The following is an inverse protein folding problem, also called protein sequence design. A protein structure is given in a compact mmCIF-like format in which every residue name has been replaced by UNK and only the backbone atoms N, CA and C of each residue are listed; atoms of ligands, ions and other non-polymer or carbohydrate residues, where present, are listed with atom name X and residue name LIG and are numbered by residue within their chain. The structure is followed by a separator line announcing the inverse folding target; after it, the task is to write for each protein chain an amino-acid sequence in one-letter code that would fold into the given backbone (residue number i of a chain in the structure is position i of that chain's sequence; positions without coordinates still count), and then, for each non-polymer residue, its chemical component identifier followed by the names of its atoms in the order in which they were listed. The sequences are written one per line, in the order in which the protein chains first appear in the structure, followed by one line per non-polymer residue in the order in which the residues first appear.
data_IF_220457831359
#
_entry.id   IF_220457831359
#
_cell.length_a   1.000
_cell.length_b   1.000
_cell.length_c   1.000
_cell.angle_alpha   90.00
_cell.angle_beta   90.00
_cell.angle_gamma   90.00
#
_symmetry.space_group_name_H-M   'P 1'
#
loop_
_entity.id
_entity.type
_entity.pdbx_description
1 polymer ?
#
# COMPACT_ATOMS: atom_id res chain seq x y z
N UNK A 1 -25.61 3.17 23.71
CA UNK A 1 -24.95 4.36 23.43
C UNK A 1 -26.07 5.91 24.23
N UNK A 2 -25.96 7.20 23.65
CA UNK A 2 -26.07 8.41 24.68
C UNK A 2 -27.64 8.37 23.63
N UNK A 3 -27.72 7.52 22.24
CA UNK A 3 -28.62 8.21 21.73
C UNK A 3 -29.01 6.73 20.19
N UNK A 4 -29.94 6.19 20.38
CA UNK A 4 -30.69 4.86 20.19
C UNK A 4 -30.78 5.11 18.15
N UNK A 5 -30.97 6.26 18.18
CA UNK A 5 -31.24 6.26 16.48
C UNK A 5 -30.09 7.51 15.61
N UNK A 6 -29.25 7.50 14.57
CA UNK A 6 -28.44 8.48 13.80
C UNK A 6 -29.10 9.80 13.96
N UNK A 7 -30.74 10.37 14.24
CA UNK A 7 -31.13 11.32 13.68
C UNK A 7 -30.75 11.89 15.46
N UNK A 8 -31.22 10.81 16.23
CA UNK A 8 -30.88 11.28 18.02
C UNK A 8 -29.02 11.22 18.02
N UNK A 9 -28.15 11.09 17.57
CA UNK A 9 -26.71 10.96 17.84
C UNK A 9 -26.39 12.39 17.02
N UNK A 10 -26.90 12.86 16.12
CA UNK A 10 -26.47 14.42 15.61
C UNK A 10 -26.98 15.09 16.42
N UNK A 11 -28.26 15.08 17.05
CA UNK A 11 -28.83 16.02 17.52
C UNK A 11 -27.79 16.26 18.49
N UNK A 12 -27.40 15.11 19.31
CA UNK A 12 -26.49 15.18 20.95
C UNK A 12 -25.38 15.71 19.94
N UNK A 13 -24.80 15.57 19.05
CA UNK A 13 -23.62 15.91 18.70
C UNK A 13 -23.47 17.22 18.55
N UNK A 14 -24.46 18.06 17.86
CA UNK A 14 -24.78 19.42 17.62
C UNK A 14 -25.12 20.05 18.70
N UNK A 15 -25.47 19.88 20.13
CA UNK A 15 -25.41 20.31 21.22
C UNK A 15 -24.12 20.04 22.22
N UNK A 16 -23.35 19.55 21.66
CA UNK A 16 -21.67 19.49 22.47
C UNK A 16 -21.49 20.76 22.12
N UNK A 17 -20.35 20.79 23.39
CA UNK A 17 -19.49 21.74 23.27
C UNK A 17 -18.39 21.07 22.58
N UNK A 18 -17.68 21.73 21.86
CA UNK A 18 -15.63 21.30 21.25
C UNK A 18 -15.24 20.57 22.46
N UNK A 19 -15.41 21.06 23.75
CA UNK A 19 -14.45 20.50 24.76
C UNK A 19 -15.02 19.27 25.25
N UNK A 20 -16.89 19.14 25.44
CA UNK A 20 -17.28 17.93 25.83
C UNK A 20 -17.03 16.81 24.79
N UNK A 21 -17.14 16.99 23.42
CA UNK A 21 -16.86 16.01 22.38
C UNK A 21 -15.28 15.53 22.25
N UNK A 22 -14.35 16.78 22.58
CA UNK A 22 -13.08 16.01 23.07
C UNK A 22 -13.13 15.21 24.06
N UNK A 23 -13.67 15.38 25.17
CA UNK A 23 -13.68 14.65 26.53
C UNK A 23 -14.12 13.33 26.68
N UNK A 24 -15.56 13.02 25.37
CA UNK A 24 -16.27 11.69 25.53
C UNK A 24 -15.15 10.84 23.99
N UNK A 25 -14.47 11.54 23.25
CA UNK A 25 -14.06 10.88 22.42
C UNK A 25 -12.48 10.63 23.28
N UNK A 26 -11.99 11.31 24.48
CA UNK A 26 -10.65 10.68 24.45
C UNK A 26 -10.87 9.83 25.90
N UNK A 27 -11.70 9.57 26.13
CA UNK A 27 -12.79 8.43 27.02
C UNK A 27 -12.96 7.34 26.60
N UNK A 28 -13.30 7.47 25.30
CA UNK A 28 -13.45 6.26 24.68
C UNK A 28 -12.07 5.47 24.60
N UNK A 29 -11.94 3.98 24.46
CA UNK A 29 -10.90 3.11 24.76
C UNK A 29 -11.00 2.80 22.84
N UNK A 30 -9.86 2.75 22.19
CA UNK A 30 -9.81 2.41 20.92
C UNK A 30 -10.30 1.46 20.18
N UNK A 31 -11.03 0.01 21.60
CA UNK A 31 -11.49 -0.86 20.51
C UNK A 31 -13.05 -0.45 20.51
N UNK A 32 -13.70 0.32 21.71
CA UNK A 32 -15.51 1.14 21.18
C UNK A 32 -15.03 2.04 20.00
N UNK A 33 -13.91 2.60 19.75
CA UNK A 33 -13.65 3.53 18.47
C UNK A 33 -13.82 2.63 17.51
N UNK A 34 -13.25 1.43 17.24
CA UNK A 34 -13.09 0.92 16.40
C UNK A 34 -14.49 0.10 16.06
N UNK A 35 -14.73 -0.42 16.74
CA UNK A 35 -16.44 -0.79 16.91
C UNK A 35 -17.07 0.06 15.97
N UNK A 36 -17.04 1.13 16.92
CA UNK A 36 -18.51 1.63 16.40
C UNK A 36 -17.90 2.11 14.44
N UNK A 37 -17.11 2.27 14.54
CA UNK A 37 -16.23 2.63 12.91
C UNK A 37 -16.91 1.12 11.63
N UNK A 38 -16.79 0.40 12.33
CA UNK A 38 -16.71 -0.97 12.04
C UNK A 38 -18.53 -1.28 11.91
N UNK A 39 -19.04 -0.89 12.68
CA UNK A 39 -20.64 -0.51 12.71
C UNK A 39 -21.46 -0.27 11.43
N UNK A 40 -20.75 1.87 11.65
CA UNK A 40 -20.98 2.40 10.51
C UNK A 40 -20.87 2.32 9.63
N UNK A 41 -19.59 1.15 9.17
CA UNK A 41 -19.37 1.02 7.51
C UNK A 41 -18.76 -0.22 7.62
N UNK A 42 -19.76 -0.97 7.87
CA UNK A 42 -19.64 -2.67 7.49
C UNK A 42 -19.22 -3.43 5.92
N UNK A 43 -19.73 -2.51 4.82
CA UNK A 43 -19.07 -2.68 3.37
C UNK A 43 -17.43 -2.60 3.40
N UNK A 44 -16.88 -1.34 4.21
CA UNK A 44 -15.35 -0.95 4.37
C UNK A 44 -14.38 -1.66 5.37
N UNK A 45 -14.98 -2.41 6.27
CA UNK A 45 -14.32 -2.78 7.17
C UNK A 45 -13.80 -2.18 8.34
N UNK A 46 -14.26 -0.97 8.51
CA UNK A 46 -13.82 -0.28 9.31
C UNK A 46 -13.19 0.88 9.35
N UNK A 47 -12.77 0.63 8.05
CA UNK A 47 -11.07 1.83 7.75
C UNK A 47 -11.74 3.20 7.94
N UNK A 48 -10.90 3.74 8.86
CA UNK A 48 -11.56 5.77 8.68
C UNK A 48 -11.45 6.12 7.42
N UNK A 49 -12.01 7.03 6.66
CA UNK A 49 -11.60 8.35 5.96
C UNK A 49 -10.33 9.51 6.24
N UNK A 50 -10.07 9.76 5.30
CA UNK A 50 -9.64 11.08 6.10
C UNK A 50 -10.22 12.28 5.10
N UNK A 51 -10.45 13.17 6.23
CA UNK A 51 -11.82 14.38 5.55
C UNK A 51 -10.60 15.72 5.47
N UNK A 52 -11.05 16.28 4.22
CA UNK A 52 -10.43 18.08 3.66
C UNK A 52 -11.01 18.53 4.85
N UNK A 53 -10.75 18.49 6.09
CA UNK A 53 -11.17 19.41 7.35
C UNK A 53 -10.45 20.96 7.06
N UNK A 54 -9.89 21.19 6.53
CA UNK A 54 -9.59 22.32 6.09
C UNK A 54 -7.90 22.91 7.67
N UNK A 55 -7.93 22.19 8.55
CA UNK A 55 -7.05 21.66 9.31
C UNK A 55 -5.58 21.13 9.26
N UNK A 56 -5.96 19.96 8.83
CA UNK A 56 -5.12 18.89 8.97
C UNK A 56 -4.96 17.94 7.64
N UNK A 57 -6.00 17.95 7.00
CA UNK A 57 -5.66 18.03 5.26
C UNK A 57 -6.66 18.93 4.61
N UNK A 58 -5.93 19.94 3.86
CA UNK A 58 -6.31 20.84 2.91
C UNK A 58 -7.67 20.46 2.24
N UNK A 59 -8.43 21.55 2.18
CA UNK A 59 -9.63 21.62 1.86
C UNK A 59 -10.20 20.94 0.41
N UNK A 60 -9.19 21.22 -0.85
CA UNK A 60 -8.69 20.39 -1.81
C UNK A 60 -8.19 19.09 -2.02
N UNK A 61 -7.99 18.87 -0.86
CA UNK A 61 -7.33 17.25 -0.51
C UNK A 61 -5.68 17.13 -0.85
N UNK A 62 -5.15 15.80 -0.47
CA UNK A 62 -3.71 15.61 -0.41
C UNK A 62 -3.05 16.70 -1.16
N UNK A 63 -3.27 16.96 -2.27
CA UNK A 63 -2.59 17.75 -3.38
C UNK A 63 -2.56 18.81 -3.22
N UNK A 64 -3.40 19.75 -2.47
CA UNK A 64 -3.23 21.00 -2.18
C UNK A 64 -1.87 21.22 -1.61
N UNK A 65 -1.18 21.36 -0.67
CA UNK A 65 -0.02 21.58 -0.03
C UNK A 65 1.45 21.76 -1.19
N UNK A 66 1.00 20.73 -2.58
CA UNK A 66 2.17 20.19 -2.99
C UNK A 66 1.71 21.49 -3.98
N UNK A 67 1.10 22.12 -4.59
CA UNK A 67 0.44 23.54 -5.50
C UNK A 67 0.66 24.71 -4.69
N UNK A 68 0.27 24.70 -3.48
CA UNK A 68 0.20 25.68 -2.63
C UNK A 68 2.27 26.20 -2.30
N UNK A 69 2.74 25.36 -2.15
CA UNK A 69 3.97 25.72 -1.66
C UNK A 69 4.31 25.53 -0.32
N UNK A 70 2.99 24.60 0.36
CA UNK A 70 3.15 24.46 1.62
C UNK A 70 3.89 23.64 2.83
N UNK A 71 4.37 22.63 1.55
CA UNK A 71 5.39 21.46 1.90
C UNK A 71 6.20 21.97 2.25
N UNK A 72 7.43 21.63 3.64
CA UNK A 72 8.58 21.45 3.53
C UNK A 72 9.40 21.41 2.20
N UNK A 73 10.68 21.82 2.01
CA UNK A 73 10.72 21.10 0.46
C UNK A 73 12.09 20.10 0.82
N UNK A 74 11.69 19.11 1.19
CA UNK A 74 12.44 17.79 1.85
C UNK A 74 12.58 16.98 0.20
N UNK A 75 13.66 16.45 0.48
CA UNK A 75 13.67 15.06 -1.04
C UNK A 75 12.72 14.41 -1.14
N UNK A 76 11.91 14.05 -1.54
CA UNK A 76 11.21 12.76 -1.74
C UNK A 76 11.27 11.51 -2.76
N UNK A 77 11.28 10.64 -2.54
CA UNK A 77 10.93 9.13 -3.10
C UNK A 77 9.71 8.59 -3.41
N UNK A 78 8.80 8.55 -4.62
CA UNK A 78 7.64 7.88 -4.72
C UNK A 78 7.42 6.61 -5.45
N UNK A 79 6.89 5.60 -4.91
CA UNK A 79 7.04 4.30 -5.88
C UNK A 79 5.46 3.65 -5.58
N UNK A 80 5.60 2.78 -6.68
CA UNK A 80 4.17 1.96 -6.88
C UNK A 80 4.87 0.31 -7.31
N UNK A 81 4.20 -0.62 -7.12
CA UNK A 81 4.55 -1.78 -8.07
C UNK A 81 3.53 -1.70 -8.89
N UNK A 82 3.77 -2.69 -9.95
CA UNK A 82 2.97 -3.13 -11.21
C UNK A 82 2.15 -3.35 -11.24
N UNK A 83 1.65 -4.55 -9.87
CA UNK A 83 0.33 -4.78 -9.67
C UNK A 83 -0.24 -4.71 -8.80
N UNK A 84 -0.16 -3.11 -8.22
CA UNK A 84 -0.62 -3.14 -6.98
C UNK A 84 -2.19 -3.85 -6.41
N UNK A 85 -2.97 -3.66 -7.30
CA UNK A 85 -4.23 -4.30 -7.37
C UNK A 85 -4.74 -5.85 -7.05
N UNK A 86 -3.84 -6.82 -7.32
CA UNK A 86 -3.83 -8.22 -7.24
C UNK A 86 -3.68 -8.22 -5.85
N UNK A 87 -2.96 -7.82 -4.65
CA UNK A 87 -3.42 -8.02 -3.51
C UNK A 87 -4.78 -8.21 -3.04
N UNK A 88 -5.34 -7.48 -3.67
CA UNK A 88 -6.69 -6.72 -3.25
C UNK A 88 -7.92 -8.03 -3.49
N UNK A 89 -7.13 -8.01 -4.83
CA UNK A 89 -8.24 -8.66 -5.96
C UNK A 89 -8.13 -10.50 -5.71
N UNK A 90 -6.93 -10.91 -5.95
CA UNK A 90 -6.94 -12.45 -5.24
C UNK A 90 -7.84 -12.85 -4.51
N UNK A 91 -8.31 -12.01 -3.38
CA UNK A 91 -8.88 -11.95 -2.32
C UNK A 91 -10.52 -12.77 -2.69
N UNK A 92 -10.59 -11.99 -3.92
CA UNK A 92 -12.45 -11.54 -4.67
C UNK A 92 -12.22 -13.15 -4.99
N UNK A 93 -13.78 -13.57 -4.78
CA UNK A 93 -14.75 -15.55 -4.94
C UNK A 93 -14.45 -14.60 -6.13
N UNK A 94 -15.22 -13.61 -7.06
CA UNK A 94 -14.96 -14.19 -8.33
C UNK A 94 -13.98 -13.95 -9.16
N UNK A 95 -12.91 -14.26 -8.59
CA UNK A 95 -11.59 -14.03 -9.33
C UNK A 95 -10.93 -15.25 -9.25
N UNK A 96 -11.13 -16.01 -7.86
CA UNK A 96 -10.34 -16.73 -7.38
C UNK A 96 -11.04 -17.93 -6.97
N UNK A 97 -10.53 -19.23 -7.03
CA UNK A 97 -11.74 -19.98 -6.39
C UNK A 97 -10.56 -20.29 -4.62
N UNK A 98 -10.73 -20.05 -3.72
CA UNK A 98 -9.98 -20.84 -2.42
C UNK A 98 -10.42 -22.10 -1.79
N UNK A 99 -10.12 -22.83 -1.67
CA UNK A 99 -10.16 -23.86 -0.37
C UNK A 99 -9.75 -23.99 0.76
N UNK A 100 -10.08 -25.15 1.66
CA UNK A 100 -9.39 -25.17 2.48
C UNK A 100 -7.86 -25.35 2.91
N UNK A 101 -7.11 -24.75 3.38
CA UNK A 101 -5.19 -25.30 4.13
C UNK A 101 -4.75 -23.75 4.39
N UNK A 102 -3.30 -24.24 4.92
CA UNK A 102 -2.37 -23.10 5.29
C UNK A 102 -2.11 -22.97 3.84
N UNK A 103 -1.79 -21.60 3.40
CA UNK A 103 -1.21 -21.04 2.22
C UNK A 103 0.03 -20.32 2.40
N UNK A 104 0.55 -19.80 1.41
CA UNK A 104 2.00 -18.45 1.71
C UNK A 104 1.06 -17.80 2.04
N UNK A 105 0.22 -17.39 2.38
CA UNK A 105 -0.18 -15.72 2.62
C UNK A 105 -0.96 -16.52 4.03
N UNK A 106 -0.81 -17.41 4.53
CA UNK A 106 -1.10 -17.38 6.68
C UNK A 106 -1.06 -16.14 7.08
N UNK A 107 0.76 -15.79 6.63
CA UNK A 107 1.17 -14.93 7.46
C UNK A 107 0.53 -13.22 7.66
N UNK A 108 -0.63 -13.14 6.63
CA UNK A 108 -1.19 -11.54 6.63
C UNK A 108 -2.89 -12.23 6.82
N UNK A 109 -2.88 -13.44 7.86
CA UNK A 109 -4.06 -14.46 7.91
C UNK A 109 -5.50 -15.04 7.03
N UNK A 110 -4.83 -15.22 6.43
CA UNK A 110 -5.55 -15.98 4.96
C UNK A 110 -5.11 -17.28 5.26
N UNK A 111 -5.98 -17.82 5.59
CA UNK A 111 -6.43 -19.57 6.28
C UNK A 111 -6.58 -20.61 5.10
N UNK A 112 -6.52 -20.26 3.77
CA UNK A 112 -6.88 -20.67 2.77
C UNK A 112 -5.68 -21.12 1.43
N UNK A 113 -6.27 -22.02 1.04
CA UNK A 113 -5.17 -21.95 -0.11
C UNK A 113 -5.72 -21.55 -1.72
N UNK A 114 -4.94 -20.55 -2.47
CA UNK A 114 -6.22 -20.50 -3.90
C UNK A 114 -5.50 -21.65 -4.97
N UNK A 115 -6.88 -22.32 -5.50
CA UNK A 115 -6.77 -23.30 -5.94
C UNK A 115 -6.83 -23.13 -7.78
N UNK A 116 -7.12 -22.05 -8.15
CA UNK A 116 -7.81 -21.44 -9.34
C UNK A 116 -8.18 -19.81 -9.57
N UNK A 117 -7.50 -19.71 -10.74
CA UNK A 117 -7.80 -18.09 -11.32
C UNK A 117 -8.58 -18.30 -12.23
N UNK A 118 -9.84 -17.98 -11.97
CA UNK A 118 -11.41 -18.28 -12.56
C UNK A 118 -11.14 -18.23 -14.17
N UNK A 119 -10.88 -16.81 -14.85
CA UNK A 119 -10.47 -16.15 -15.45
C UNK A 119 -9.46 -15.27 -15.57
N UNK A 120 -8.07 -15.57 -15.87
CA UNK A 120 -6.83 -15.18 -15.75
C UNK A 120 -6.97 -13.88 -16.76
N UNK A 121 -7.50 -13.92 -17.67
CA UNK A 121 -7.03 -12.67 -18.63
C UNK A 121 -8.22 -11.78 -18.62
N UNK A 122 -9.37 -12.05 -17.84
CA UNK A 122 -10.34 -10.90 -17.31
C UNK A 122 -9.33 -10.72 -16.19
N UNK A 123 -9.23 -11.18 -15.39
CA UNK A 123 -8.35 -11.31 -13.77
C UNK A 123 -7.08 -10.05 -14.35
N UNK A 124 -6.66 -10.37 -14.95
CA UNK A 124 -5.29 -9.64 -15.26
C UNK A 124 -5.42 -8.27 -16.42
N UNK A 125 -6.82 -8.16 -16.73
CA UNK A 125 -6.86 -6.95 -17.53
C UNK A 125 -7.95 -6.39 -16.32
N UNK A 126 -9.09 -6.90 -15.48
CA UNK A 126 -8.91 -5.69 -14.22
C UNK A 126 -7.57 -5.36 -13.63
N UNK A 127 -7.35 -5.87 -13.09
CA UNK A 127 -5.62 -5.96 -11.95
C UNK A 127 -4.54 -5.24 -12.74
N UNK A 128 -4.48 -4.94 -14.25
CA UNK A 128 -4.06 -3.92 -14.93
C UNK A 128 -4.11 -2.73 -14.63
N UNK A 129 -5.62 -2.72 -15.24
CA UNK A 129 -6.59 -1.62 -15.05
C UNK A 129 -6.23 -0.56 -14.04
N UNK A 130 -6.54 -1.29 -12.81
CA UNK A 130 -6.79 -0.86 -11.30
C UNK A 130 -5.33 -0.35 -10.58
N UNK A 131 -4.44 -0.91 -11.38
CA UNK A 131 -3.04 -0.61 -10.68
C UNK A 131 -2.37 0.79 -11.89
N UNK A 132 -2.61 0.51 -12.82
CA UNK A 132 -2.52 1.67 -13.61
C UNK A 132 -3.00 2.81 -13.57
N UNK A 133 -4.21 2.61 -12.83
CA UNK A 133 -5.18 3.88 -11.97
C UNK A 133 -4.55 4.33 -10.64
N UNK A 134 -4.06 3.56 -10.02
CA UNK A 134 -2.70 3.51 -8.49
C UNK A 134 -1.63 4.03 -9.12
N UNK A 135 -1.18 3.78 -9.73
CA UNK A 135 0.19 4.46 -10.13
C UNK A 135 -0.53 5.78 -10.75
N UNK A 136 -1.26 6.05 -11.43
CA UNK A 136 -1.56 7.38 -11.61
C UNK A 136 -1.79 8.34 -10.51
N UNK A 137 -2.45 7.95 -9.72
CA UNK A 137 -2.73 8.69 -8.51
C UNK A 137 -1.93 9.05 -7.58
N UNK A 138 -1.12 7.50 -7.13
CA UNK A 138 -0.25 7.78 -5.90
C UNK A 138 1.07 7.98 -6.32
N UNK A 139 1.49 8.07 -7.41
CA UNK A 139 2.71 8.45 -7.61
C UNK A 139 3.15 9.53 -9.29
N UNK A 140 2.33 9.34 -10.08
CA UNK A 140 2.64 10.01 -11.26
C UNK A 140 2.35 11.28 -10.97
N UNK A 141 0.95 11.54 -10.94
CA UNK A 141 -0.17 12.65 -10.72
C UNK A 141 0.91 14.14 -9.16
N UNK A 142 0.90 12.94 -8.53
CA UNK A 142 1.60 13.47 -7.13
C UNK A 142 3.27 14.14 -7.67
N UNK A 143 4.12 13.40 -8.17
CA UNK A 143 5.49 13.32 -8.82
C UNK A 143 5.53 15.23 -9.95
N UNK A 144 4.65 14.85 -10.54
CA UNK A 144 4.37 15.84 -11.70
C UNK A 144 3.57 16.87 -11.03
N UNK A 145 3.39 16.94 -9.69
CA UNK A 145 2.56 18.11 -9.07
C UNK A 145 3.81 18.77 -8.11
N UNK A 146 4.76 18.05 -7.55
CA UNK A 146 5.70 18.90 -7.08
C UNK A 146 7.12 19.35 -7.97
N UNK A 147 6.74 18.66 -8.74
CA UNK A 147 7.94 19.21 -9.89
C UNK A 147 7.66 20.32 -10.52
N UNK A 148 6.22 20.38 -10.98
CA UNK A 148 5.84 21.55 -11.18
C UNK A 148 6.00 23.03 -10.14
N UNK A 149 6.15 22.47 -8.77
CA UNK A 149 5.82 23.38 -7.53
C UNK A 149 7.38 23.82 -7.31
N UNK A 150 8.53 23.38 -8.09
CA UNK A 150 9.75 23.38 -8.25
C UNK A 150 10.42 22.51 -7.00
N UNK A 151 9.98 21.25 -6.60
CA UNK A 151 10.92 20.47 -6.43
C UNK A 151 11.41 19.45 -7.02
N UNK A 152 12.90 20.21 -6.78
CA UNK A 152 13.94 19.29 -7.80
C UNK A 152 14.71 17.80 -7.54
N UNK A 153 14.35 17.36 -6.44
CA UNK A 153 14.47 16.25 -5.22
C UNK A 153 13.41 15.29 -5.37
N UNK A 154 12.70 14.98 -6.36
CA UNK A 154 11.56 14.03 -6.52
C UNK A 154 11.96 13.02 -7.68
N UNK A 155 12.04 12.10 -6.88
CA UNK A 155 12.24 10.86 -7.48
C UNK A 155 11.17 9.36 -7.88
N UNK A 156 11.27 8.59 -8.68
CA UNK A 156 9.94 8.07 -8.92
C UNK A 156 10.59 6.44 -8.80
N UNK A 157 9.88 5.41 -8.37
CA UNK A 157 9.89 4.27 -9.03
C UNK A 157 8.79 3.54 -9.07
N UNK A 158 8.86 2.30 -9.75
CA UNK A 158 8.06 1.22 -10.19
C UNK A 158 9.04 0.02 -10.08
N UNK A 159 8.27 -0.94 -8.81
CA UNK A 159 8.73 -2.15 -8.85
C UNK A 159 7.78 -2.82 -9.23
N UNK A 160 8.66 -3.53 -9.94
CA UNK A 160 8.30 -5.03 -11.26
C UNK A 160 8.51 -6.31 -10.71
N UNK A 161 9.15 -6.67 -10.16
CA UNK A 161 9.57 -7.89 -9.84
C UNK A 161 8.38 -8.76 -9.65
N UNK A 162 8.14 -9.77 -10.60
CA UNK A 162 7.05 -10.87 -10.47
C UNK A 162 7.22 -12.29 -11.28
N UNK A 163 8.72 -12.43 -10.20
CA UNK A 163 9.23 -13.69 -10.47
C UNK A 163 8.74 -15.24 -9.09
N UNK A 164 7.63 -14.94 -9.33
CA UNK A 164 6.75 -16.17 -8.30
C UNK A 164 6.85 -17.64 -9.10
N UNK A 165 6.75 -18.47 -8.17
CA UNK A 165 6.63 -19.54 -8.91
C UNK A 165 5.07 -20.32 -8.88
N UNK A 166 5.01 -21.22 -9.75
CA UNK A 166 3.89 -22.22 -9.67
C UNK A 166 3.60 -23.31 -8.59
N UNK A 167 2.68 -23.04 -7.56
CA UNK A 167 2.58 -23.80 -6.58
C UNK A 167 1.07 -24.27 -6.22
N UNK A 168 1.21 -25.83 -6.82
CA UNK A 168 -0.18 -26.47 -6.69
C UNK A 168 -0.86 -25.98 -7.85
N UNK A 169 -0.11 -26.03 -9.02
CA UNK A 169 -0.97 -25.83 -10.10
C UNK A 169 -1.02 -24.67 -10.56
N UNK A 170 -1.35 -23.33 -9.25
CA UNK A 170 -1.51 -21.96 -9.70
C UNK A 170 -0.35 -21.36 -9.98
N UNK A 171 -0.59 -20.26 -10.64
CA UNK A 171 0.75 -19.44 -11.07
C UNK A 171 1.02 -18.62 -10.38
N UNK A 172 1.57 -18.02 -9.29
CA UNK A 172 1.39 -16.65 -8.27
C UNK A 172 2.20 -15.68 -9.21
N UNK A 173 2.84 -15.77 -10.06
CA UNK A 173 3.26 -14.32 -11.01
C UNK A 173 2.19 -13.99 -11.68
N UNK A 174 1.06 -14.75 -12.38
CA UNK A 174 -0.13 -14.07 -12.42
C UNK A 174 -1.21 -13.97 -11.18
N UNK A 175 -1.44 -14.81 -9.98
CA UNK A 175 -2.30 -14.51 -9.21
C UNK A 175 -1.60 -13.02 -8.25
N UNK A 176 -0.49 -13.24 -8.10
CA UNK A 176 0.18 -11.79 -7.16
C UNK A 176 0.96 -10.98 -7.77
N UNK A 177 1.95 -11.24 -8.50
CA UNK A 177 2.97 -10.92 -9.38
C UNK A 177 3.39 -10.02 -8.32
N UNK A 178 3.88 -8.67 -8.97
CA UNK A 178 4.56 -7.36 -8.30
C UNK A 178 3.10 -6.63 -7.57
N UNK A 179 2.80 -7.54 -6.40
CA UNK A 179 1.33 -7.02 -5.85
C UNK A 179 1.93 -5.84 -4.57
N UNK A 180 0.94 -5.06 -4.50
CA UNK A 180 0.77 -4.00 -3.28
C UNK A 180 1.93 -4.81 -1.78
N UNK A 181 2.75 -4.09 -1.47
CA UNK A 181 3.60 -4.17 -0.19
C UNK A 181 4.61 -5.39 -0.40
N UNK A 182 5.08 -6.04 -1.65
CA UNK A 182 6.14 -6.74 -2.20
C UNK A 182 7.36 -6.52 -2.13
N UNK A 183 7.64 -5.10 -2.27
CA UNK A 183 8.54 -4.07 -2.45
C UNK A 183 9.28 -4.29 -1.19
N UNK A 184 8.50 -4.48 -0.10
CA UNK A 184 8.90 -4.26 1.01
C UNK A 184 9.53 -5.22 1.67
N UNK A 185 9.71 -6.36 1.50
CA UNK A 185 10.65 -7.65 1.38
C UNK A 185 11.56 -7.39 0.91
N UNK A 186 11.94 -6.53 -0.27
CA UNK A 186 13.25 -6.65 -0.58
C UNK A 186 13.77 -5.24 -0.20
N UNK A 187 13.46 -4.42 1.20
CA UNK A 187 13.89 -3.45 1.78
C UNK A 187 14.38 -4.13 2.70
N UNK A 188 13.78 -5.09 3.56
CA UNK A 188 14.08 -5.87 4.65
C UNK A 188 14.72 -7.26 4.45
N UNK A 189 15.89 -7.03 4.32
CA UNK A 189 16.67 -8.51 3.39
C UNK A 189 17.00 -9.21 4.61
N UNK A 190 16.19 -9.28 6.11
CA UNK A 190 15.71 -10.12 6.91
C UNK A 190 14.73 -11.15 6.90
N UNK A 191 13.94 -10.47 5.87
CA UNK A 191 12.40 -11.31 5.31
C UNK A 191 12.97 -12.61 4.35
N UNK A 192 14.41 -12.68 3.94
CA UNK A 192 14.88 -13.30 3.02
C UNK A 192 15.42 -14.49 3.45
N UNK A 193 15.70 -14.62 5.24
CA UNK A 193 15.98 -15.61 5.95
C UNK A 193 14.49 -16.36 6.67
N UNK A 194 13.57 -16.01 6.33
CA UNK A 194 12.21 -16.69 6.13
C UNK A 194 12.41 -17.68 5.53
N UNK A 195 11.71 -18.82 6.46
CA UNK A 195 11.30 -20.32 5.37
C UNK A 195 10.82 -20.88 4.59
N UNK A 196 9.68 -20.16 4.45
CA UNK A 196 8.74 -19.99 3.51
C UNK A 196 8.99 -18.72 2.23
N UNK A 197 9.88 -17.84 2.56
CA UNK A 197 10.18 -17.00 2.08
C UNK A 197 11.34 -17.52 1.03
N UNK A 198 11.88 -18.17 1.44
CA UNK A 198 13.79 -18.23 0.60
C UNK A 198 12.80 -19.83 0.38
N UNK A 199 12.58 -20.72 0.67
CA UNK A 199 11.99 -22.24 0.01
C UNK A 199 11.21 -22.32 -0.62
N UNK A 200 10.02 -21.39 -0.50
CA UNK A 200 8.94 -21.56 -1.32
C UNK A 200 8.44 -20.30 -2.35
N UNK A 201 9.07 -19.56 -1.65
CA UNK A 201 8.01 -18.45 -2.48
C UNK A 201 9.51 -17.58 -3.79
N UNK A 202 10.98 -17.70 -3.22
CA UNK A 202 11.33 -17.31 -4.27
C UNK A 202 12.54 -18.17 -4.58
N UNK A 203 12.19 -19.47 -4.25
CA UNK A 203 13.32 -20.50 -4.53
C UNK A 203 13.93 -20.60 -5.72
N UNK A 204 13.49 -20.68 -6.74
CA UNK A 204 14.03 -20.93 -7.70
C UNK A 204 15.04 -19.12 -8.82
N UNK A 205 14.22 -18.07 -8.11
CA UNK A 205 14.66 -16.94 -8.37
C UNK A 205 15.39 -16.41 -7.72
N UNK A 206 15.94 -16.67 -6.29
CA UNK A 206 16.58 -16.21 -5.40
C UNK A 206 17.69 -15.36 -5.49
N UNK A 207 18.55 -15.80 -6.37
CA UNK A 207 20.03 -14.98 -6.62
C UNK A 207 20.02 -13.33 -7.42
N UNK A 208 18.99 -13.64 -8.05
CA UNK A 208 17.77 -12.33 -8.32
C UNK A 208 17.39 -11.11 -7.90
N UNK A 209 16.56 -12.33 -7.06
CA UNK A 209 15.95 -11.49 -5.56
C UNK A 209 16.77 -10.96 -4.85
N UNK A 210 17.40 -11.43 -4.34
CA UNK A 210 18.73 -10.92 -3.51
C UNK A 210 19.42 -9.47 -4.19
N UNK A 211 20.05 -9.92 -5.56
CA UNK A 211 20.72 -9.32 -6.04
C UNK A 211 19.90 -7.89 -6.52
N UNK A 212 18.08 -7.57 -6.69
CA UNK A 212 17.09 -6.70 -6.57
C UNK A 212 16.90 -5.94 -5.25
N UNK A 213 17.65 -6.69 -4.18
CA UNK A 213 17.39 -6.21 -3.13
C UNK A 213 18.50 -5.36 -2.85
N UNK A 214 19.75 -5.84 -2.63
CA UNK A 214 21.33 -5.25 -2.35
C UNK A 214 20.92 -3.86 -3.18
N UNK A 215 20.65 -4.00 -4.59
CA UNK A 215 20.36 -2.50 -5.42
C UNK A 215 19.93 -1.58 -5.02
N UNK A 216 18.12 -2.34 -4.33
CA UNK A 216 17.43 -1.48 -3.95
C UNK A 216 17.86 -0.83 -2.46
N UNK A 217 18.52 -1.52 -1.48
CA UNK A 217 18.67 -0.88 -0.10
C UNK A 217 19.84 -0.13 -0.92
N UNK A 218 21.04 -0.02 -1.53
CA UNK A 218 22.09 0.49 -1.99
C UNK A 218 21.45 2.23 -2.35
N UNK A 219 20.46 1.94 -3.44
CA UNK A 219 19.92 3.60 -3.70
C UNK A 219 19.27 4.00 -2.65
N UNK A 220 18.43 3.11 -1.66
CA UNK A 220 17.73 3.78 -0.33
C UNK A 220 18.50 4.35 0.79
N UNK A 221 19.39 3.65 1.02
CA UNK A 221 20.59 3.90 1.83
C UNK A 221 20.79 5.20 1.19
N UNK A 222 21.25 5.78 -0.32
CA UNK A 222 21.88 6.18 -0.38
C UNK A 222 21.44 7.91 -0.65
N UNK A 223 20.10 7.83 -0.80
CA UNK A 223 18.83 8.86 -0.69
C UNK A 223 18.91 9.76 0.88
N UNK A 224 18.45 8.41 1.57
CA UNK A 224 18.50 8.71 2.98
C UNK A 224 19.81 9.25 3.53
N UNK A 225 20.92 9.15 3.10
CA UNK A 225 22.35 10.15 3.51
C UNK A 225 22.21 11.39 2.82
N UNK A 226 21.91 11.73 1.53
CA UNK A 226 22.12 12.78 0.67
C UNK A 226 20.94 13.49 -0.19
N UNK A 227 19.91 12.80 0.08
CA UNK A 227 18.35 13.14 -0.90
C UNK A 227 18.56 12.95 -2.32
N UNK A 228 19.40 11.64 -3.01
CA UNK A 228 19.48 11.66 -4.30
C UNK A 228 19.96 10.35 -4.61
N UNK A 229 19.26 9.74 -4.67
CA UNK A 229 19.68 8.13 -5.25
C UNK A 229 21.11 7.91 -6.07
N UNK A 230 20.99 9.05 -6.95
CA UNK A 230 22.26 8.99 -7.79
C UNK A 230 22.84 7.41 -8.16
N UNK A 231 23.58 6.76 -8.08
CA UNK A 231 24.25 5.69 -8.30
C UNK A 231 24.03 4.34 -7.31
N UNK A 232 23.39 4.99 -6.36
CA UNK A 232 23.45 4.20 -5.32
C UNK A 232 24.24 4.26 -3.84
N UNK A 233 24.83 3.45 -2.65
CA UNK A 233 25.43 3.85 -1.77
C UNK A 233 27.03 2.93 -2.44
N UNK A 234 27.40 2.67 -3.01
CA UNK A 234 29.12 1.97 -3.78
C UNK A 234 29.04 3.05 -5.12
N UNK A 235 28.34 3.54 -5.66
CA UNK A 235 28.38 4.57 -6.75
C UNK A 235 28.76 3.66 -8.02
N UNK A 236 28.11 2.52 -8.11
CA UNK A 236 28.75 1.26 -8.97
C UNK A 236 27.07 0.62 -9.95
N UNK A 237 26.06 1.14 -9.59
CA UNK A 237 24.71 1.34 -10.06
C UNK A 237 24.19 2.17 -10.85
N UNK A 238 23.47 2.11 -11.73
CA UNK A 238 23.26 2.80 -12.81
C UNK A 238 22.43 4.19 -12.00
N UNK A 239 22.97 5.34 -13.10
CA UNK A 239 22.45 6.65 -12.20
C UNK A 239 20.60 6.74 -12.36
N UNK A 240 20.28 6.65 -10.81
CA UNK A 240 18.76 6.92 -10.80
C UNK A 240 18.50 8.68 -11.83
N UNK A 241 17.49 8.55 -13.17
CA UNK A 241 17.10 9.00 -14.00
C UNK A 241 16.21 10.41 -13.43
#
# INVERSE_FOLDING_TARGET
GKADEIEGAKALQNSMSLKETETFLRNATPGELLTAYGEANPKRGGMTRVFNDGYVMGKEGISEPFVNDQMPRVPIILGTNRYETKLFNMMNRRFVRWGEGEGIFSWIGVDELPLEIMRPDFYNAVTQYSSDSWKERAADTPARQLVASGYKKTFVYRFDWDDLPVIQGVDYGVLAGAAHALEILFLFPAAFDNFIIKNVVIRDSYDGAKKLSDQMLSYWAQFAYTGDPGKGRSNDLPKWK
#
